data_IF_282122797417
#
_entry.id   IF_282122797417
#
_cell.length_a   1.000
_cell.length_b   1.000
_cell.length_c   1.000
_cell.angle_alpha   90.00
_cell.angle_beta   90.00
_cell.angle_gamma   90.00
#
_symmetry.space_group_name_H-M   'P 1'
#
loop_
_entity.id
_entity.type
_entity.pdbx_description
1 polymer ?
#
# COMPACT_ATOMS: atom_id res chain seq x y z
N UNK A 1 16.85 8.91 -10.17
CA UNK A 1 16.08 9.75 -9.83
C UNK A 1 14.74 10.69 -10.52
N UNK A 2 13.86 9.31 -10.77
CA UNK A 2 12.55 9.99 -11.56
C UNK A 2 11.45 10.37 -10.38
N UNK A 3 11.75 9.29 -9.89
CA UNK A 3 10.41 9.45 -8.79
C UNK A 3 10.94 10.73 -7.67
N UNK A 4 12.59 11.27 -7.48
CA UNK A 4 12.59 12.29 -6.84
C UNK A 4 11.98 13.33 -7.29
N UNK A 5 12.08 13.26 -8.74
CA UNK A 5 11.62 14.68 -9.06
C UNK A 5 10.29 14.81 -9.44
N UNK A 6 9.44 13.44 -9.68
CA UNK A 6 8.13 13.74 -10.13
C UNK A 6 7.21 13.65 -8.79
N UNK A 7 7.63 13.22 -7.32
CA UNK A 7 7.33 12.82 -6.21
C UNK A 7 8.31 13.43 -4.96
N UNK A 8 8.94 13.22 -4.95
CA UNK A 8 10.37 13.42 -3.67
C UNK A 8 10.03 14.94 -3.30
N UNK A 9 10.17 16.01 -4.36
CA UNK A 9 10.02 17.41 -4.26
C UNK A 9 9.00 18.27 -4.24
N UNK A 10 7.70 17.11 -4.03
CA UNK A 10 6.67 17.88 -3.54
C UNK A 10 6.83 17.63 -2.16
N UNK A 11 7.56 17.15 -1.52
CA UNK A 11 7.75 17.14 0.41
C UNK A 11 8.94 16.98 0.54
N UNK A 12 10.27 17.59 -0.68
CA UNK A 12 10.82 18.50 0.02
C UNK A 12 11.19 19.69 0.87
N UNK A 13 10.19 20.48 1.44
CA UNK A 13 10.36 20.96 2.80
C UNK A 13 10.47 20.25 4.13
N UNK A 14 9.91 18.97 3.94
CA UNK A 14 9.67 18.07 4.53
C UNK A 14 11.13 16.83 4.95
N UNK A 15 11.73 16.14 3.61
CA UNK A 15 12.45 15.49 3.33
C UNK A 15 13.31 15.85 2.42
N UNK A 16 14.48 16.15 2.69
CA UNK A 16 15.65 16.02 1.87
C UNK A 16 15.74 14.82 1.06
N UNK A 17 16.11 14.65 -0.49
CA UNK A 17 16.66 13.77 -0.96
C UNK A 17 16.88 12.41 -0.57
N UNK A 18 18.25 11.98 0.10
CA UNK A 18 18.34 11.22 1.03
C UNK A 18 17.42 10.39 2.18
N UNK A 19 16.61 11.64 2.83
CA UNK A 19 15.68 11.72 3.35
C UNK A 19 14.35 10.69 3.06
N UNK A 20 14.33 10.91 1.90
CA UNK A 20 12.82 10.49 1.22
C UNK A 20 13.53 9.26 0.97
N UNK A 21 14.52 8.67 0.65
CA UNK A 21 14.39 6.95 0.09
C UNK A 21 14.85 6.37 0.98
N UNK A 22 15.71 7.31 2.12
CA UNK A 22 15.56 6.17 3.68
C UNK A 22 14.34 5.85 4.62
N UNK A 23 13.64 6.82 4.28
CA UNK A 23 11.94 6.69 4.58
C UNK A 23 11.19 6.12 4.04
N UNK A 24 11.25 5.76 2.60
CA UNK A 24 10.46 5.24 1.72
C UNK A 24 11.34 3.79 2.17
N UNK A 25 12.45 3.49 2.17
CA UNK A 25 13.50 2.11 2.46
C UNK A 25 12.87 1.52 3.92
N UNK A 26 12.44 2.32 4.54
CA UNK A 26 12.13 1.89 6.17
C UNK A 26 10.67 1.70 6.25
N UNK A 27 9.78 2.28 5.05
CA UNK A 27 8.29 2.12 5.56
C UNK A 27 7.92 1.00 4.27
N UNK A 28 8.53 0.25 3.12
CA UNK A 28 8.42 -0.37 2.57
C UNK A 28 8.62 -2.00 3.34
N UNK A 29 9.92 -2.18 4.37
CA UNK A 29 9.99 -3.04 5.52
C UNK A 29 8.95 -3.01 6.50
N UNK A 30 8.43 -1.99 7.11
CA UNK A 30 7.66 -2.17 7.91
C UNK A 30 6.46 -3.28 8.11
N UNK A 31 6.12 -3.29 6.92
CA UNK A 31 4.80 -4.78 6.71
C UNK A 31 5.41 -5.37 5.73
N UNK A 32 5.72 -6.35 6.32
CA UNK A 32 5.51 -7.70 5.06
C UNK A 32 4.33 -8.17 4.29
N UNK A 33 4.00 -7.65 3.70
CA UNK A 33 2.77 -7.78 3.02
C UNK A 33 2.74 -9.18 1.93
N UNK A 34 3.23 -9.69 1.52
CA UNK A 34 3.37 -11.48 1.71
C UNK A 34 3.11 -12.17 2.38
N UNK A 35 3.94 -11.68 3.42
CA UNK A 35 3.58 -12.35 4.87
C UNK A 35 2.22 -12.19 5.54
N UNK A 36 2.09 -11.31 5.49
CA UNK A 36 0.23 -11.12 5.59
C UNK A 36 -0.92 -11.39 5.02
N UNK A 37 -0.25 -11.34 3.43
CA UNK A 37 -1.76 -12.28 2.12
C UNK A 37 -1.61 -13.57 2.32
N UNK A 38 -0.35 -14.37 2.30
CA UNK A 38 0.09 -15.56 2.89
C UNK A 38 -0.17 -16.21 3.90
N UNK A 39 -0.38 -15.88 4.99
CA UNK A 39 -0.15 -16.30 6.19
C UNK A 39 -1.17 -17.51 6.07
N UNK A 40 -0.96 -18.79 7.01
CA UNK A 40 -1.61 -19.97 6.91
C UNK A 40 -2.56 -19.78 8.12
N UNK A 41 -2.26 -19.47 8.88
CA UNK A 41 -3.46 -19.06 10.26
C UNK A 41 -4.56 -18.43 10.06
N UNK A 42 -4.54 -17.21 8.91
CA UNK A 42 -5.80 -16.60 8.76
C UNK A 42 -5.63 -16.53 7.29
N UNK A 43 -6.10 -17.81 6.35
CA UNK A 43 -5.72 -17.47 4.92
C UNK A 43 -6.97 -16.88 4.66
N UNK A 44 -6.63 -15.96 3.14
CA UNK A 44 -7.76 -15.58 2.64
C UNK A 44 -8.18 -16.42 0.99
N UNK A 45 -9.19 -16.49 0.22
CA UNK A 45 -9.88 -17.07 -0.48
C UNK A 45 -8.91 -17.23 -1.78
N UNK A 46 -8.02 -17.84 -2.32
CA UNK A 46 -6.74 -18.09 -3.36
C UNK A 46 -7.52 -18.83 -4.46
N UNK A 47 -7.22 -18.68 -5.53
CA UNK A 47 -6.56 -17.48 -6.14
C UNK A 47 -7.62 -16.28 -6.51
N UNK A 48 -8.51 -16.39 -6.33
CA UNK A 48 -9.82 -15.33 -6.41
C UNK A 48 -10.36 -15.06 -5.00
N UNK A 49 -9.46 -14.12 -4.44
CA UNK A 49 -10.10 -13.47 -3.13
C UNK A 49 -10.92 -12.25 -3.48
N UNK A 50 -11.92 -12.02 -2.33
CA UNK A 50 -12.87 -10.54 -2.89
C UNK A 50 -11.92 -9.48 -2.41
N UNK A 51 -11.80 -8.42 -2.86
CA UNK A 51 -11.73 -6.96 -2.80
C UNK A 51 -11.47 -6.86 -0.41
N UNK A 52 -13.16 -7.49 -0.34
CA UNK A 52 -12.48 -6.99 1.45
C UNK A 52 -11.82 -8.00 1.90
N UNK A 53 -11.62 -9.24 1.24
CA UNK A 53 -10.68 -10.42 2.16
C UNK A 53 -9.13 -9.57 2.11
N UNK A 54 -8.63 -8.65 0.98
CA UNK A 54 -7.38 -8.66 1.16
C UNK A 54 -7.63 -7.08 1.60
N UNK A 55 -8.63 -6.27 1.84
CA UNK A 55 -8.64 -4.96 2.74
C UNK A 55 -8.26 -5.61 3.94
N UNK A 56 -9.44 -6.57 4.15
CA UNK A 56 -9.39 -7.28 5.80
C UNK A 56 -8.23 -7.54 6.74
N UNK A 57 -7.65 -8.64 5.72
CA UNK A 57 -6.23 -9.12 6.20
C UNK A 57 -5.11 -8.07 6.30
N UNK A 58 -4.89 -6.88 5.40
CA UNK A 58 -4.27 -6.17 5.64
C UNK A 58 -4.66 -4.94 6.89
N UNK A 59 -5.60 -4.16 7.07
CA UNK A 59 -6.55 -3.72 7.83
C UNK A 59 -6.01 -4.47 9.53
N UNK A 60 -6.24 -5.28 9.30
CA UNK A 60 -5.76 -6.28 10.61
C UNK A 60 -4.81 -6.20 10.97
N UNK A 61 -3.65 -6.12 10.19
CA UNK A 61 -2.44 -5.54 10.69
C UNK A 61 -1.87 -4.68 10.76
N UNK A 62 -2.21 -3.95 10.25
CA UNK A 62 -1.65 -2.19 9.81
C UNK A 62 -2.36 -1.26 10.83
N UNK A 63 -3.44 -2.09 11.25
CA UNK A 63 -4.63 -0.89 12.13
C UNK A 63 -5.07 0.03 11.34
N UNK A 64 -4.76 0.01 9.81
CA UNK A 64 -5.78 1.16 8.59
C UNK A 64 -5.82 0.74 7.33
N UNK A 65 -6.91 1.26 6.89
CA UNK A 65 -7.49 0.81 5.76
C UNK A 65 -6.10 1.16 4.66
N UNK A 66 -5.83 0.34 3.65
CA UNK A 66 -4.78 0.12 2.26
C UNK A 66 -5.34 1.02 1.30
N UNK A 67 -5.37 1.44 0.21
CA UNK A 67 -5.50 1.44 -0.72
C UNK A 67 -5.54 0.17 -1.96
N UNK A 68 -6.64 -0.71 -2.28
CA UNK A 68 -6.25 -1.63 -3.63
C UNK A 68 -6.31 -1.19 -4.94
N UNK A 69 -5.10 -1.12 -5.84
CA UNK A 69 -4.77 -0.83 -6.92
C UNK A 69 -5.10 -2.36 -8.06
N UNK A 70 -6.34 -2.19 -8.64
CA UNK A 70 -6.22 -3.47 -9.97
C UNK A 70 -6.07 -2.94 -10.77
N UNK A 71 -5.68 -3.16 -11.99
CA UNK A 71 -5.79 -3.53 -13.26
C UNK A 71 -6.48 -4.91 -13.79
N UNK A 72 -7.29 -4.58 -15.20
CA UNK A 72 -7.66 -5.78 -15.79
C UNK A 72 -6.85 -6.31 -16.68
N UNK A 73 -7.00 -7.45 -16.54
CA UNK A 73 -5.83 -8.90 -17.25
C UNK A 73 -6.60 -9.87 -17.69
N UNK A 74 -6.64 -9.94 -19.07
CA UNK A 74 -7.01 -11.07 -19.90
C UNK A 74 -8.74 -11.07 -19.80
N UNK A 75 -9.45 -11.39 -18.55
CA UNK A 75 -10.72 -11.59 -18.13
C UNK A 75 -11.04 -12.02 -16.73
N UNK A 76 -10.17 -10.46 -16.11
CA UNK A 76 -10.56 -10.28 -14.24
C UNK A 76 -9.66 -9.20 -14.27
N UNK A 77 -9.73 -8.91 -13.24
CA UNK A 77 -9.47 -7.55 -12.58
C UNK A 77 -8.16 -8.69 -11.41
N UNK A 78 -6.95 -7.70 -11.73
CA UNK A 78 -5.56 -8.38 -10.73
C UNK A 78 -5.28 -8.18 -9.95
N UNK A 79 -4.71 -7.79 -8.46
CA UNK A 79 -4.21 -6.50 -8.13
C UNK A 79 -3.03 -6.57 -8.22
N UNK A 80 -2.62 -5.02 -8.03
CA UNK A 80 -0.96 -4.57 -8.77
C UNK A 80 -0.60 -4.09 -7.59
N UNK A 81 -0.69 -3.29 -7.00
CA UNK A 81 -0.22 -2.24 -6.15
C UNK A 81 -1.60 -2.50 -4.90
N UNK A 82 -0.40 -2.15 -3.62
CA UNK A 82 -1.07 -2.32 -2.51
C UNK A 82 -0.49 -0.90 -2.12
N UNK A 83 -1.06 0.12 -2.08
CA UNK A 83 -0.80 1.83 -0.73
C UNK A 83 -1.43 1.51 0.41
N UNK A 84 0.22 1.65 1.07
CA UNK A 84 -0.71 1.95 2.49
C UNK A 84 -0.28 3.92 2.78
N UNK A 85 -1.28 4.30 3.95
CA UNK A 85 -1.02 5.95 3.46
C UNK A 85 -0.03 5.98 4.84
N UNK A 86 0.64 7.34 5.10
CA UNK A 86 1.01 8.11 6.10
C UNK A 86 0.93 9.48 6.51
N UNK A 87 1.15 9.67 8.07
CA UNK A 87 0.81 11.13 7.96
C UNK A 87 1.91 11.85 7.32
N UNK A 88 2.02 13.39 7.15
CA UNK A 88 2.88 13.79 6.58
C UNK A 88 4.39 13.77 6.96
N UNK A 89 4.85 13.46 8.50
CA UNK A 89 6.23 13.00 8.65
C UNK A 89 5.84 11.43 8.48
N UNK A 90 5.68 10.39 7.56
CA UNK A 90 5.93 9.54 7.34
C UNK A 90 5.94 8.40 8.21
N UNK A 91 5.47 8.95 9.80
CA UNK A 91 5.39 8.15 11.24
C UNK A 91 4.35 6.89 11.29
N UNK A 92 3.46 7.65 11.20
CA UNK A 92 2.09 6.82 11.60
C UNK A 92 1.62 6.17 10.20
N UNK A 93 0.90 4.93 10.57
CA UNK A 93 -0.11 4.86 9.40
C UNK A 93 -0.89 5.28 9.64
N UNK A 94 -2.05 5.92 8.50
CA UNK A 94 -3.45 6.44 8.48
C UNK A 94 -4.43 5.81 7.45
N UNK A 95 -5.49 5.75 7.48
CA UNK A 95 -6.40 5.63 6.59
C UNK A 95 -5.85 6.05 5.39
N UNK A 96 -5.91 5.25 4.20
CA UNK A 96 -6.34 6.14 2.79
C UNK A 96 -7.42 6.59 2.65
N UNK A 97 -7.60 7.72 1.78
CA UNK A 97 -8.66 8.26 1.03
C UNK A 97 -9.41 7.25 0.46
N UNK A 98 -10.96 7.16 0.43
CA UNK A 98 -11.46 6.73 -0.58
C UNK A 98 -10.99 6.63 -1.56
N UNK A 99 -10.81 6.18 -2.81
CA UNK A 99 -10.44 6.50 -3.90
C UNK A 99 -11.59 6.93 -4.74
N UNK A 100 -11.31 7.85 -5.45
CA UNK A 100 -11.87 8.52 -6.18
C UNK A 100 -12.46 7.72 -7.45
N UNK A 101 -11.61 6.37 -8.16
CA UNK A 101 -12.23 5.63 -9.04
C UNK A 101 -11.72 4.11 -8.27
N UNK A 102 -12.82 3.25 -8.15
CA UNK A 102 -12.38 1.83 -7.77
C UNK A 102 -12.17 1.13 -9.13
N UNK A 103 -10.62 0.31 -9.22
CA UNK A 103 -10.28 -0.20 -10.26
C UNK A 103 -10.57 -2.17 -9.59
N UNK A 104 -11.17 -1.95 -8.14
CA UNK A 104 -11.11 -3.47 -8.04
C UNK A 104 -12.55 -3.76 -7.56
#
# INVERSE_FOLDING_TARGET
>A
GKEWKKHGTCSENVFNQPNYFNLAETLMFRYDLRSILFNSKNPIPLPWPRVSDVMSAISKVTQARPELRCNYYINGNILVEVALCYDVQGSRVINCTRPGTVFC
#
